data_IF_732460976173
#
_entry.id   IF_732460976173
#
_cell.length_a   1.000
_cell.length_b   1.000
_cell.length_c   1.000
_cell.angle_alpha   90.00
_cell.angle_beta   90.00
_cell.angle_gamma   90.00
#
_symmetry.space_group_name_H-M   'P 1'
#
loop_
_entity.id
_entity.type
_entity.pdbx_description
1 polymer ?
#
# COMPACT_ATOMS: atom_id res chain seq x y z
N UNK A 1 7.15 3.10 41.45
CA UNK A 1 6.03 1.82 40.98
C UNK A 1 4.68 2.27 40.03
N UNK A 2 4.23 3.03 40.55
CA UNK A 2 3.46 3.45 40.12
C UNK A 2 3.06 4.88 39.18
N UNK A 3 4.32 5.36 38.88
CA UNK A 3 4.54 5.91 37.73
C UNK A 3 4.69 5.20 36.51
N UNK A 4 5.86 4.44 36.56
CA UNK A 4 5.87 3.06 35.34
C UNK A 4 4.77 2.54 35.44
N UNK A 5 4.24 2.44 36.01
CA UNK A 5 2.88 1.81 35.27
C UNK A 5 1.75 2.67 34.72
N UNK A 6 1.79 3.24 35.00
CA UNK A 6 0.80 4.54 34.83
C UNK A 6 1.20 4.79 32.99
N UNK A 7 2.35 4.79 33.18
CA UNK A 7 3.27 4.81 31.73
C UNK A 7 3.13 3.76 30.50
N UNK A 8 2.97 2.49 31.38
CA UNK A 8 3.43 1.53 30.95
C UNK A 8 1.31 1.38 30.36
N UNK A 9 0.43 1.55 31.37
CA UNK A 9 -1.23 1.72 30.43
C UNK A 9 -1.13 2.59 29.81
N UNK A 10 -0.63 3.49 29.46
CA UNK A 10 -0.51 5.00 28.26
C UNK A 10 -0.35 4.16 27.35
N UNK A 11 0.28 3.42 27.20
CA UNK A 11 1.66 3.35 26.35
C UNK A 11 1.01 2.06 25.30
N UNK A 12 0.03 1.27 26.12
CA UNK A 12 -0.60 0.21 26.26
C UNK A 12 -2.41 0.76 25.01
N UNK A 13 -2.53 1.75 25.78
CA UNK A 13 -3.96 2.10 25.55
C UNK A 13 -3.45 3.23 24.55
N UNK A 14 -2.47 3.94 24.07
CA UNK A 14 -2.07 4.17 22.75
C UNK A 14 -1.64 3.53 21.79
N UNK A 15 -0.96 2.05 21.93
CA UNK A 15 -0.51 0.71 21.04
C UNK A 15 -2.55 -0.20 20.83
N UNK A 16 -3.34 0.22 21.45
CA UNK A 16 -4.79 -0.22 21.48
C UNK A 16 -5.46 0.40 20.60
N UNK A 17 -5.55 2.31 20.64
CA UNK A 17 -6.42 2.92 20.25
C UNK A 17 -5.50 2.88 18.05
N UNK A 18 -5.43 1.83 17.59
CA UNK A 18 -5.07 2.20 16.38
C UNK A 18 -6.18 2.36 15.68
N UNK A 19 -6.63 4.10 15.23
CA UNK A 19 -7.42 3.78 14.16
C UNK A 19 -7.71 4.46 12.91
N UNK A 20 -8.23 3.30 12.30
CA UNK A 20 -7.51 3.16 11.42
C UNK A 20 -8.17 4.40 10.20
N UNK A 21 -9.20 5.11 10.58
CA UNK A 21 -10.01 6.33 9.95
C UNK A 21 -9.01 7.40 9.88
N UNK A 22 -8.81 7.61 11.17
CA UNK A 22 -7.60 8.51 11.30
C UNK A 22 -6.28 8.67 10.79
N UNK A 23 -5.96 7.66 10.12
CA UNK A 23 -4.80 7.30 9.19
C UNK A 23 -5.14 7.98 7.38
N UNK A 24 -6.69 8.14 7.22
CA UNK A 24 -7.00 8.57 6.21
C UNK A 24 -6.75 9.29 5.45
N UNK A 25 -6.24 10.79 6.81
CA UNK A 25 -6.44 12.34 6.58
C UNK A 25 -4.77 12.32 5.80
N UNK A 26 -4.66 13.07 4.91
CA UNK A 26 -3.67 13.55 4.12
C UNK A 26 -2.34 14.09 5.31
N UNK A 27 -1.46 13.47 5.52
CA UNK A 27 -0.06 13.89 6.35
C UNK A 27 -0.01 14.86 6.64
N UNK A 28 0.60 15.98 7.32
CA UNK A 28 1.51 17.52 7.33
C UNK A 28 2.59 17.42 6.33
N UNK A 29 2.49 18.42 5.36
CA UNK A 29 3.41 18.61 4.62
C UNK A 29 4.81 18.56 4.99
N UNK A 30 6.13 17.83 4.08
CA UNK A 30 7.44 17.80 4.89
C UNK A 30 7.80 19.37 4.07
N UNK A 31 8.78 19.51 4.35
CA UNK A 31 9.76 20.97 3.99
C UNK A 31 9.74 20.68 2.18
N UNK A 32 9.61 19.64 1.80
CA UNK A 32 10.69 19.12 0.40
C UNK A 32 9.02 19.44 -0.66
N UNK A 33 7.94 19.24 0.27
CA UNK A 33 6.82 19.01 -0.49
C UNK A 33 6.06 20.68 -0.31
N UNK A 34 6.48 21.52 0.74
CA UNK A 34 6.25 22.71 0.74
C UNK A 34 6.82 24.01 -0.36
N UNK A 35 7.83 23.40 -0.66
CA UNK A 35 9.05 24.03 -1.66
C UNK A 35 8.59 23.56 -2.93
N UNK A 36 8.47 22.48 -3.45
CA UNK A 36 7.44 22.14 -4.89
C UNK A 36 6.88 21.69 -5.26
N UNK A 37 5.88 21.90 -4.15
CA UNK A 37 4.20 21.14 -5.02
C UNK A 37 3.53 22.39 -6.37
N UNK A 38 4.34 23.14 -6.09
CA UNK A 38 3.98 24.27 -7.12
C UNK A 38 4.68 25.00 -8.40
N UNK A 39 6.37 23.82 -8.11
CA UNK A 39 6.90 24.48 -9.21
C UNK A 39 7.24 23.92 -10.95
N UNK A 40 5.92 23.16 -10.84
CA UNK A 40 5.76 22.41 -11.40
C UNK A 40 4.69 23.51 -13.02
N UNK A 41 4.81 23.74 -13.98
CA UNK A 41 4.11 24.15 -14.65
C UNK A 41 2.93 23.60 -14.81
N UNK A 42 1.14 23.88 -15.46
CA UNK A 42 0.25 22.76 -15.29
C UNK A 42 0.26 22.00 -16.54
N UNK A 43 0.83 22.41 -17.93
CA UNK A 43 1.56 21.54 -18.86
C UNK A 43 2.23 20.68 -18.21
N UNK A 44 3.11 20.50 -17.50
CA UNK A 44 4.14 19.68 -16.80
C UNK A 44 3.28 18.57 -16.38
N UNK A 45 2.87 19.31 -15.52
CA UNK A 45 1.80 18.25 -14.01
C UNK A 45 0.77 17.46 -14.95
N UNK A 46 0.13 18.07 -16.04
CA UNK A 46 -0.70 17.13 -16.61
C UNK A 46 0.12 15.76 -17.18
N UNK A 47 1.01 16.25 -17.60
CA UNK A 47 1.75 15.09 -18.29
C UNK A 47 2.12 14.01 -16.95
N UNK A 48 2.90 14.62 -16.22
CA UNK A 48 3.28 13.65 -14.88
C UNK A 48 1.88 12.70 -14.58
N UNK A 49 0.58 13.76 -14.11
CA UNK A 49 -0.18 12.77 -14.18
C UNK A 49 -1.09 11.49 -14.73
N UNK A 50 -0.61 11.83 -15.91
CA UNK A 50 -0.86 10.62 -16.74
C UNK A 50 0.44 9.75 -16.89
N UNK A 51 1.67 10.24 -16.47
CA UNK A 51 2.68 9.19 -16.39
C UNK A 51 2.38 8.28 -14.79
N UNK A 52 1.66 8.96 -14.05
CA UNK A 52 1.64 8.16 -13.21
C UNK A 52 0.45 7.10 -13.56
N UNK A 53 -0.74 7.33 -13.78
CA UNK A 53 -2.06 6.64 -14.42
C UNK A 53 -1.76 5.59 -15.59
N UNK A 54 -0.55 5.82 -15.87
CA UNK A 54 -0.01 4.76 -16.59
C UNK A 54 0.97 3.77 -16.05
N UNK A 55 1.50 4.06 -15.44
CA UNK A 55 2.86 3.52 -14.18
C UNK A 55 1.43 2.63 -13.16
N UNK A 56 0.26 3.18 -12.78
CA UNK A 56 -0.33 2.09 -12.08
C UNK A 56 -0.91 1.28 -12.87
N UNK A 57 -1.87 1.38 -14.26
CA UNK A 57 -2.14 1.05 -15.13
C UNK A 57 -1.26 -0.58 -15.15
N UNK A 58 -0.07 -0.30 -15.81
CA UNK A 58 0.84 -0.96 -15.94
C UNK A 58 1.44 -1.89 -15.20
N UNK A 59 1.48 -1.53 -14.08
CA UNK A 59 1.24 -2.29 -12.73
C UNK A 59 0.75 -3.42 -12.31
N UNK A 60 -1.12 -2.80 -13.04
CA UNK A 60 -2.12 -3.77 -12.40
C UNK A 60 -2.16 -4.94 -13.68
N UNK A 61 -1.94 -4.72 -14.72
CA UNK A 61 -1.85 -5.55 -16.22
C UNK A 61 -0.46 -6.49 -15.53
N UNK A 62 0.47 -5.98 -15.52
CA UNK A 62 1.57 -7.24 -14.88
C UNK A 62 0.73 -7.89 -13.92
N UNK A 63 0.70 -7.37 -12.81
CA UNK A 63 -0.20 -8.56 -11.88
C UNK A 63 -1.64 -9.55 -12.48
N UNK A 64 -2.21 -9.09 -13.45
CA UNK A 64 -3.26 -9.37 -13.86
C UNK A 64 -2.67 -10.84 -15.01
N UNK A 65 -1.82 -10.97 -15.63
CA UNK A 65 -1.44 -11.64 -16.76
C UNK A 65 -0.16 -12.62 -15.67
N UNK A 66 0.01 -12.03 -14.86
CA UNK A 66 1.23 -13.19 -13.60
C UNK A 66 0.00 -13.96 -12.86
N UNK A 67 -0.93 -13.31 -12.11
CA UNK A 67 -1.79 -13.95 -11.34
C UNK A 67 -2.57 -15.44 -11.97
N UNK A 68 -2.80 -16.55 -11.40
CA UNK A 68 -3.02 -17.52 -11.35
C UNK A 68 -4.77 -17.46 -11.37
N UNK A 69 -5.05 -16.79 -9.54
CA UNK A 69 -6.28 -16.78 -9.29
C UNK A 69 -7.45 -16.36 -10.52
N UNK A 70 -8.57 -16.30 -10.05
CA UNK A 70 -9.63 -15.93 -10.89
C UNK A 70 -9.95 -14.51 -10.55
N UNK A 71 -9.43 -13.92 -9.24
CA UNK A 71 -9.86 -12.87 -8.58
C UNK A 71 -8.72 -11.86 -9.39
N UNK A 72 -7.62 -11.95 -9.33
CA UNK A 72 -6.49 -11.33 -9.77
C UNK A 72 -6.69 -10.87 -11.48
N UNK A 73 -6.73 -11.93 -12.25
CA UNK A 73 -7.54 -11.88 -13.30
C UNK A 73 -8.76 -11.15 -14.00
N UNK A 74 -10.02 -11.22 -13.30
CA UNK A 74 -11.04 -10.26 -13.58
C UNK A 74 -10.94 -8.67 -13.05
N UNK A 75 -9.84 -8.36 -12.64
CA UNK A 75 -9.52 -7.06 -12.05
C UNK A 75 -10.26 -6.84 -11.40
N UNK A 76 -10.98 -7.94 -9.81
CA UNK A 76 -11.00 -7.47 -8.41
C UNK A 76 -9.56 -7.30 -7.86
N UNK A 77 -8.80 -6.05 -8.49
CA UNK A 77 -8.08 -5.85 -7.97
C UNK A 77 -7.20 -4.01 -8.18
N UNK A 78 -6.12 -3.99 -7.37
CA UNK A 78 -5.76 -2.30 -7.86
C UNK A 78 -4.12 -2.25 -6.97
N UNK A 79 -3.98 -1.34 -8.11
CA UNK A 79 -2.30 -0.84 -7.94
C UNK A 79 -2.69 0.87 -7.04
N UNK A 80 -1.63 1.45 -6.34
CA UNK A 80 -1.51 2.59 -5.82
C UNK A 80 0.11 3.24 -6.42
N UNK A 81 0.33 4.27 -6.08
CA UNK A 81 1.11 5.25 -6.06
C UNK A 81 0.91 6.41 -4.64
N UNK A 82 2.11 6.44 -3.12
CA UNK A 82 2.16 6.73 -2.51
C UNK A 82 3.07 7.97 -2.48
N UNK A 83 2.55 9.27 -1.83
CA UNK A 83 3.94 9.92 -0.80
C UNK A 83 4.51 8.75 -0.64
N UNK A 84 6.30 9.95 0.26
CA UNK A 84 6.79 9.30 1.20
C UNK A 84 6.21 9.01 2.57
N UNK A 85 5.05 9.87 2.85
CA UNK A 85 4.24 9.71 3.64
C UNK A 85 2.88 8.90 3.75
N UNK A 86 2.56 8.09 3.11
CA UNK A 86 1.76 7.14 2.44
C UNK A 86 0.35 7.99 1.84
N UNK A 87 0.07 9.41 1.45
CA UNK A 87 -1.11 9.44 1.17
C UNK A 87 -1.03 9.08 -0.54
N UNK A 88 -2.21 9.00 -0.49
CA UNK A 88 -2.42 8.01 -2.38
C UNK A 88 -2.71 9.44 -3.23
N UNK A 89 -1.73 9.18 -4.33
CA UNK A 89 -1.22 10.59 -5.65
C UNK A 89 -1.79 9.51 -6.10
N UNK A 90 -1.50 8.63 -6.89
CA UNK A 90 -2.29 8.03 -7.68
C UNK A 90 -2.59 6.41 -8.03
N UNK A 91 -3.33 5.89 -8.55
CA UNK A 91 -3.93 4.81 -8.48
C UNK A 91 -4.73 4.11 -9.82
N UNK A 92 -4.67 2.79 -10.17
CA UNK A 92 -4.98 1.85 -10.97
C UNK A 92 -6.28 0.94 -10.34
N UNK A 93 -7.46 1.12 -10.58
CA UNK A 93 -8.31 -0.03 -9.95
C UNK A 93 -9.36 -0.05 -10.47
N UNK A 94 -9.54 -1.54 -10.82
CA UNK A 94 -10.52 -2.39 -10.96
C UNK A 94 -11.80 -2.14 -9.73
N UNK A 95 -11.57 -1.88 -8.56
CA UNK A 95 -12.29 -1.75 -6.95
C UNK A 95 -11.56 -0.78 -6.85
N UNK A 96 -11.65 0.12 -6.36
CA UNK A 96 -11.62 1.66 -5.75
C UNK A 96 -11.22 1.00 -4.38
N UNK A 97 -11.70 0.42 -3.72
CA UNK A 97 -11.11 0.24 -1.77
C UNK A 97 -9.78 -0.29 -2.02
N UNK A 98 -9.21 -1.07 -3.29
CA UNK A 98 -7.80 -1.47 -2.81
C UNK A 98 -6.80 -0.61 -2.94
N UNK A 99 -6.81 0.32 -3.55
CA UNK A 99 -6.05 1.71 -3.79
C UNK A 99 -6.23 2.56 -2.32
N UNK A 100 -7.41 2.66 -2.63
CA UNK A 100 -7.53 3.91 -1.46
C UNK A 100 -7.27 2.75 0.01
N UNK A 101 -7.68 2.19 0.49
CA UNK A 101 -7.09 1.58 1.65
C UNK A 101 -5.52 0.89 1.72
N UNK A 102 -4.67 1.17 0.57
CA UNK A 102 -3.15 0.70 0.46
C UNK A 102 -2.47 2.03 1.34
N UNK A 103 -3.12 3.04 1.57
CA UNK A 103 -2.66 4.20 2.59
C UNK A 103 -2.22 3.63 4.38
N UNK A 104 -2.96 2.73 4.37
CA UNK A 104 -3.07 2.62 6.33
C UNK A 104 -2.18 1.48 6.52
N UNK A 105 -1.59 0.28 5.67
CA UNK A 105 -0.65 -0.61 5.82
C UNK A 105 0.37 0.42 5.39
N UNK A 106 0.67 1.16 4.60
CA UNK A 106 2.01 2.08 4.61
C UNK A 106 2.20 2.88 5.78
N UNK A 107 1.30 3.70 6.31
CA UNK A 107 1.44 4.60 7.34
C UNK A 107 1.52 4.04 8.67
N UNK A 108 1.33 2.48 8.93
CA UNK A 108 0.99 1.84 9.81
C UNK A 108 2.75 1.09 9.95
N UNK A 109 3.13 0.90 8.51
CA UNK A 109 4.71 0.48 8.47
C UNK A 109 5.58 1.63 8.66
N UNK A 110 5.61 2.99 8.22
CA UNK A 110 5.87 4.06 8.87
C UNK A 110 6.20 4.29 9.85
N UNK A 111 5.03 4.37 10.96
CA UNK A 111 4.87 4.20 12.05
C UNK A 111 5.75 3.25 12.95
N UNK A 112 5.44 1.97 12.89
CA UNK A 112 5.80 1.12 13.54
C UNK A 112 7.16 0.73 13.33
N UNK A 113 7.87 0.66 11.78
CA UNK A 113 8.83 -0.22 11.85
C UNK A 113 10.11 1.01 11.23
N UNK A 114 9.99 2.11 11.16
CA UNK A 114 10.55 3.20 10.81
C UNK A 114 12.08 2.89 11.36
N UNK A 115 12.08 3.06 12.61
CA UNK A 115 12.82 3.24 13.62
C UNK A 115 13.22 1.53 14.63
N UNK A 116 12.22 0.27 14.41
CA UNK A 116 12.47 -0.77 14.52
C UNK A 116 13.76 -1.44 14.19
N UNK A 117 14.75 -1.37 14.90
CA UNK A 117 16.33 -2.24 13.86
C UNK A 117 16.29 -3.48 13.54
N UNK A 118 15.27 -4.38 13.70
CA UNK A 118 14.91 -5.66 13.61
C UNK A 118 14.32 -5.74 12.28
N UNK A 119 13.21 -4.30 11.86
CA UNK A 119 12.64 -4.84 10.85
C UNK A 119 12.89 -3.58 9.57
N UNK A 120 12.94 -2.23 9.84
CA UNK A 120 13.06 -0.93 9.59
C UNK A 120 12.61 -1.39 7.27
N UNK A 121 13.37 0.31 6.99
CA UNK A 121 12.22 0.70 5.82
C UNK A 121 13.77 1.22 4.94
N UNK A 122 13.98 -0.09 4.24
CA UNK A 122 15.42 -0.01 3.49
C UNK A 122 15.35 -0.31 1.63
N UNK A 123 15.52 0.18 0.72
CA UNK A 123 15.48 0.04 -1.14
C UNK A 123 15.80 -1.26 -0.91
N UNK A 124 14.54 -2.24 -2.04
CA UNK A 124 14.10 -3.07 -2.19
C UNK A 124 13.51 -4.04 -1.06
N UNK A 125 12.84 -3.51 0.48
CA UNK A 125 11.78 -4.08 1.18
C UNK A 125 10.69 -4.25 0.61
N UNK A 126 10.29 -5.50 0.86
CA UNK A 126 9.07 -6.31 0.63
C UNK A 126 8.08 -6.42 1.31
N UNK A 127 6.93 -5.76 1.80
CA UNK A 127 6.18 -5.95 2.57
C UNK A 127 4.79 -6.38 2.64
N UNK A 128 3.89 -7.19 3.18
CA UNK A 128 2.94 -7.40 3.15
C UNK A 128 1.80 -7.61 4.30
N UNK A 129 0.43 -7.54 3.98
CA UNK A 129 -0.82 -7.26 5.01
C UNK A 129 -2.03 -8.15 4.11
N UNK A 130 -2.53 -8.60 5.37
CA UNK A 130 -3.95 -9.01 5.25
C UNK A 130 -5.03 -9.01 6.22
N UNK A 131 -4.48 -8.09 7.25
CA UNK A 131 -5.39 -7.93 8.32
C UNK A 131 -6.69 -6.42 7.68
N UNK A 132 -7.70 -6.88 7.62
CA UNK A 132 -8.85 -5.94 7.59
C UNK A 132 -8.39 -4.51 8.60
N UNK A 133 -8.21 -4.85 9.64
CA UNK A 133 -7.64 -3.28 10.30
C UNK A 133 -6.30 -2.36 9.86
N UNK A 134 -5.72 -3.35 9.34
CA UNK A 134 -4.13 -2.46 8.63
C UNK A 134 -4.41 -2.02 6.92
N UNK A 135 -5.71 -1.86 6.56
CA UNK A 135 -6.04 -1.45 5.05
C UNK A 135 -6.45 -2.61 4.34
N UNK A 136 -6.50 -3.72 4.30
CA UNK A 136 -7.48 -4.94 4.16
C UNK A 136 -9.25 -4.51 4.40
N UNK A 137 -10.11 -4.42 3.11
CA UNK A 137 -11.86 -4.67 3.59
C UNK A 137 -12.29 -5.67 4.08
N UNK A 138 -11.48 -7.23 3.46
CA UNK A 138 -11.66 -8.05 4.65
C UNK A 138 -10.14 -8.56 4.22
N UNK A 139 -10.09 -10.17 5.08
CA UNK A 139 -8.95 -10.80 4.87
C UNK A 139 -8.61 -11.36 3.39
N UNK A 140 -9.45 -11.94 2.42
CA UNK A 140 -9.39 -11.82 0.79
C UNK A 140 -8.21 -10.89 0.52
N UNK A 141 -8.65 -9.18 0.58
CA UNK A 141 -8.19 -8.53 0.05
C UNK A 141 -6.65 -8.83 0.73
N UNK A 142 -5.80 -9.03 -0.07
CA UNK A 142 -4.16 -8.86 0.18
C UNK A 142 -3.16 -7.73 -0.77
N UNK A 143 -2.21 -7.16 0.13
CA UNK A 143 -1.68 -5.89 -0.41
C UNK A 143 -0.14 -6.48 -0.28
N UNK A 144 0.66 -6.21 -1.33
CA UNK A 144 2.00 -6.24 -1.63
C UNK A 144 2.28 -4.54 -1.70
N UNK A 145 3.30 -4.01 -0.57
CA UNK A 145 3.62 -2.72 -0.88
C UNK A 145 5.39 -2.55 -0.37
N UNK A 146 5.63 -1.55 -1.40
CA UNK A 146 7.21 -1.70 -1.77
C UNK A 146 7.61 -0.11 -1.50
N UNK A 147 8.69 0.12 -0.66
CA UNK A 147 8.70 1.91 -0.75
C UNK A 147 10.03 2.00 -2.10
N UNK A 148 9.67 3.34 -2.60
CA UNK A 148 10.45 3.88 -3.48
C UNK A 148 11.58 4.85 -3.26
N UNK A 149 12.65 4.32 -3.07
CA UNK A 149 13.81 5.41 -2.70
C UNK A 149 14.94 5.65 -4.10
N UNK A 150 15.20 6.98 -3.82
CA UNK A 150 16.44 7.62 -4.29
C UNK A 150 17.17 8.13 -3.27
N UNK A 151 18.62 8.07 -3.89
CA UNK A 151 19.75 8.36 -3.10
C UNK A 151 19.85 7.98 -1.64
N UNK A 152 19.08 6.61 -1.08
CA UNK A 152 18.88 6.71 0.22
C UNK A 152 18.20 7.09 0.84
N UNK A 153 17.12 8.43 0.24
CA UNK A 153 15.84 9.10 0.77
C UNK A 153 14.50 8.30 -0.06
N UNK A 154 14.07 8.21 1.35
CA UNK A 154 12.31 7.81 0.49
C UNK A 154 11.38 8.37 -0.08
N UNK A 155 11.34 8.07 -1.65
CA UNK A 155 10.22 9.50 -2.03
C UNK A 155 8.84 9.13 -2.38
N UNK A 156 8.63 8.02 -1.65
CA UNK A 156 7.19 6.80 -2.29
C UNK A 156 7.01 5.80 -2.22
N UNK A 157 5.95 5.39 -2.61
CA UNK A 157 5.17 3.86 -2.42
C UNK A 157 4.77 3.67 -3.03
N UNK A 158 4.73 2.47 -3.27
CA UNK A 158 3.87 1.27 -4.27
C UNK A 158 3.26 0.64 -3.95
N UNK A 159 2.06 -0.27 -4.01
CA UNK A 159 1.22 -1.43 -3.89
C UNK A 159 0.63 -1.68 -4.70
N UNK A 160 -0.02 -3.53 -4.88
CA UNK A 160 -0.72 -4.17 -5.88
C UNK A 160 -1.37 -4.85 -4.26
N UNK A 161 -2.84 -4.78 -4.52
CA UNK A 161 -3.88 -5.04 -3.92
C UNK A 161 -4.69 -6.03 -4.64
N UNK A 162 -5.49 -7.14 -4.60
CA UNK A 162 -6.30 -7.79 -5.11
C UNK A 162 -6.53 -9.04 -4.22
N UNK A 163 -7.96 -9.29 -4.56
CA UNK A 163 -8.86 -10.26 -3.92
C UNK A 163 -8.40 -11.70 -3.98
N UNK A 164 -8.32 -12.47 -2.82
CA UNK A 164 -7.84 -13.90 -2.75
C UNK A 164 -8.62 -14.67 -2.36
N UNK A 165 -8.90 -15.83 -3.76
CA UNK A 165 -10.26 -17.04 -3.77
C UNK A 165 -9.77 -17.82 -2.71
N UNK A 166 -9.01 -18.12 -1.71
CA UNK A 166 -8.80 -18.58 -0.77
C UNK A 166 -7.45 -18.41 0.33
N UNK A 167 -8.14 -18.48 1.89
CA UNK A 167 -7.20 -17.89 2.67
C UNK A 167 -7.05 -17.99 3.73
N UNK A 168 -7.56 -19.60 3.89
CA UNK A 168 -7.87 -20.40 4.86
C UNK A 168 -8.68 -20.11 5.96
N UNK A 169 -9.59 -19.45 6.04
CA UNK A 169 -11.19 -19.31 6.50
C UNK A 169 -12.23 -20.47 6.80
N UNK A 170 -13.03 -20.58 7.47
CA UNK A 170 -13.82 -21.55 7.72
C UNK A 170 -14.36 -22.19 6.73
N UNK A 171 -14.78 -21.24 5.44
CA UNK A 171 -15.22 -22.03 4.76
C UNK A 171 -14.46 -21.37 3.27
N UNK A 172 -14.08 -21.98 2.21
CA UNK A 172 -13.44 -20.99 1.01
C UNK A 172 -13.85 -19.72 0.29
N UNK A 173 -13.15 -18.88 0.36
CA UNK A 173 -13.86 -17.70 0.07
C UNK A 173 -14.18 -16.51 1.11
N UNK A 174 -15.29 -16.05 1.16
CA UNK A 174 -16.33 -15.26 2.09
C UNK A 174 -17.12 -16.35 2.77
N UNK A 175 -16.72 -16.30 4.28
CA UNK A 175 -17.96 -17.05 4.75
C UNK A 175 -18.82 -16.14 5.35
N UNK A 176 -20.26 -15.97 5.41
CA UNK A 176 -21.68 -15.23 5.77
C UNK A 176 -22.01 -15.64 7.23
N UNK A 177 -20.95 -17.25 7.96
CA UNK A 177 -21.51 -17.77 8.39
C UNK A 177 -20.27 -17.79 9.52
N UNK A 178 -19.25 -17.03 8.96
CA UNK A 178 -18.14 -16.69 9.87
C UNK A 178 -18.32 -15.95 11.49
N UNK A 179 -18.37 -16.70 12.59
CA UNK A 179 -19.05 -16.11 13.66
C UNK A 179 -18.40 -15.14 14.58
N UNK A 180 -16.67 -14.57 14.47
CA UNK A 180 -15.82 -13.57 14.08
C UNK A 180 -14.73 -13.60 13.05
N UNK A 181 -14.25 -12.65 13.60
CA UNK A 181 -13.06 -12.29 12.44
C UNK A 181 -11.67 -12.90 12.49
N UNK A 182 -11.67 -13.91 13.61
CA UNK A 182 -10.84 -15.38 13.55
C UNK A 182 -11.22 -16.11 12.83
N UNK A 183 -12.16 -16.36 12.22
CA UNK A 183 -12.46 -17.05 11.06
C UNK A 183 -12.67 -16.86 9.61
N UNK A 184 -12.13 -16.10 9.44
CA UNK A 184 -12.13 -15.46 8.23
C UNK A 184 -10.84 -15.40 7.49
N UNK A 185 -9.92 -16.07 8.31
CA UNK A 185 -8.53 -16.40 7.71
C UNK A 185 -7.44 -15.71 8.16
N UNK A 186 -6.47 -16.09 7.33
CA UNK A 186 -4.69 -15.47 7.24
C UNK A 186 -5.29 -14.12 7.56
N UNK A 187 -4.41 -13.83 9.02
CA UNK A 187 -5.03 -12.51 9.56
C UNK A 187 -3.01 -11.75 9.46
N UNK A 188 -2.83 -11.09 8.98
CA UNK A 188 -1.12 -10.47 8.94
C UNK A 188 -1.45 -8.95 8.76
N UNK A 189 -0.59 -8.84 9.80
CA UNK A 189 -0.45 -6.79 9.84
C UNK A 189 0.88 -6.81 9.26
N UNK A 190 0.80 -5.65 8.89
CA UNK A 190 1.70 -4.79 7.54
C UNK A 190 3.47 -5.61 8.04
N UNK A 191 3.78 -6.46 7.41
CA UNK A 191 5.29 -7.10 7.80
C UNK A 191 5.84 -6.98 6.31
N UNK A 192 7.49 -7.25 7.01
CA UNK A 192 8.37 -7.56 5.80
C UNK A 192 8.71 -8.86 5.69
N UNK A 193 8.38 -9.11 4.19
CA UNK A 193 8.68 -10.39 3.91
C UNK A 193 9.60 -10.48 3.17
N UNK A 194 10.36 -9.83 2.36
CA UNK A 194 11.44 -9.74 1.69
C UNK A 194 12.28 -8.62 2.02
N UNK A 195 13.64 -8.41 1.24
CA UNK A 195 15.11 -7.59 1.13
C UNK A 195 15.29 -7.42 -0.14
N UNK A 196 15.90 -5.93 -0.56
CA UNK A 196 16.65 -6.48 -1.93
C UNK A 196 15.62 -6.78 -3.01
N UNK A 197 14.79 -6.82 -3.24
CA UNK A 197 13.97 -7.80 -4.08
C UNK A 197 13.56 -8.89 -4.01
N UNK A 198 14.25 -9.56 -2.95
CA UNK A 198 13.51 -11.03 -2.90
C UNK A 198 13.28 -11.66 -1.87
N UNK A 199 12.11 -11.99 -2.22
CA UNK A 199 11.11 -13.13 -1.24
C UNK A 199 12.01 -13.74 -0.05
N UNK A 200 11.51 -13.40 1.00
CA UNK A 200 11.85 -14.73 2.22
C UNK A 200 10.87 -16.10 2.09
N UNK A 201 11.25 -16.99 1.18
CA UNK A 201 10.72 -18.18 0.63
C UNK A 201 10.24 -18.80 1.29
N UNK A 202 10.64 -18.79 2.73
CA UNK A 202 9.81 -19.26 4.05
C UNK A 202 8.66 -18.70 4.57
N UNK A 203 8.67 -17.49 4.63
CA UNK A 203 7.61 -16.91 5.09
C UNK A 203 6.71 -17.71 3.81
N UNK A 204 7.12 -17.12 2.41
CA UNK A 204 6.01 -17.00 1.30
C UNK A 204 5.42 -18.26 1.81
N UNK A 205 6.18 -19.20 1.72
CA UNK A 205 5.31 -20.79 1.67
C UNK A 205 4.72 -20.72 2.82
N UNK A 206 4.80 -20.45 4.02
CA UNK A 206 4.68 -20.56 5.38
C UNK A 206 2.96 -19.87 4.61
N UNK A 207 2.64 -18.86 4.58
CA UNK A 207 1.37 -18.61 4.09
C UNK A 207 0.54 -18.96 2.75
N UNK A 208 1.29 -19.77 2.39
CA UNK A 208 0.77 -20.94 0.77
C UNK A 208 0.34 -22.06 1.91
N UNK A 209 1.06 -22.57 2.94
CA UNK A 209 0.33 -23.66 3.86
C UNK A 209 -0.60 -23.26 4.67
N UNK A 210 -0.96 -22.25 5.06
CA UNK A 210 -2.44 -22.00 6.03
C UNK A 210 -3.71 -21.49 4.77
N UNK A 211 -3.33 -22.12 3.85
CA UNK A 211 -4.33 -22.16 2.95
C UNK A 211 -4.61 -23.66 2.18
N UNK A 212 -5.50 -23.94 1.43
CA UNK A 212 -6.28 -25.07 1.13
C UNK A 212 -5.20 -24.77 -0.44
N UNK A 213 -5.03 -23.90 -1.07
CA UNK A 213 -4.52 -23.47 -2.22
C UNK A 213 -3.06 -23.08 -2.11
N UNK A 214 -1.85 -23.85 -1.81
CA UNK A 214 -0.83 -23.34 -1.55
C UNK A 214 -0.04 -22.66 -2.43
N UNK A 215 0.38 -23.15 -3.60
CA UNK A 215 0.37 -22.91 -5.24
C UNK A 215 -0.34 -21.26 -5.50
N UNK A 216 -0.95 -21.48 -5.44
CA UNK A 216 -2.06 -20.56 -6.10
C UNK A 216 -1.61 -18.78 -5.15
N UNK A 217 -2.08 -19.14 -3.81
CA UNK A 217 -1.45 -18.53 -2.95
C UNK A 217 -0.10 -17.64 -3.32
N UNK A 218 0.85 -18.48 -3.03
CA UNK A 218 2.64 -18.17 -3.58
C UNK A 218 2.50 -17.61 -4.82
N UNK A 219 1.90 -17.99 -5.67
CA UNK A 219 2.08 -17.30 -7.56
C UNK A 219 1.09 -15.67 -7.20
N UNK A 220 0.21 -15.90 -6.53
CA UNK A 220 0.00 -14.29 -6.74
C UNK A 220 0.23 -13.53 -5.81
N UNK A 221 1.06 -13.77 -4.34
CA UNK A 221 1.86 -13.12 -4.09
C UNK A 221 2.67 -12.75 -4.77
N UNK A 222 3.85 -13.35 -5.22
CA UNK A 222 4.63 -13.03 -6.56
C UNK A 222 3.83 -12.30 -7.73
N UNK A 223 2.89 -12.29 -8.31
CA UNK A 223 2.49 -11.44 -8.93
C UNK A 223 2.41 -9.79 -8.44
N UNK A 224 1.96 -9.89 -7.51
CA UNK A 224 1.70 -8.29 -6.33
C UNK A 224 2.87 -8.31 -6.35
N UNK A 225 3.72 -8.87 -6.42
CA UNK A 225 5.69 -8.22 -6.09
C UNK A 225 5.87 -7.53 -7.53
N UNK A 226 5.78 -8.61 -8.75
CA UNK A 226 6.23 -8.18 -10.07
C UNK A 226 5.60 -6.62 -9.86
N UNK A 227 4.26 -6.37 -9.97
CA UNK A 227 3.59 -5.44 -10.08
C UNK A 227 4.28 -4.19 -9.51
N UNK A 228 4.64 -4.65 -8.44
CA UNK A 228 5.11 -3.52 -7.74
C UNK A 228 6.87 -3.35 -8.27
N UNK A 229 7.28 -4.37 -8.34
CA UNK A 229 8.91 -3.98 -9.29
C UNK A 229 8.86 -3.61 -10.42
N UNK A 230 7.72 -3.62 -11.34
CA UNK A 230 7.29 -3.01 -12.38
C UNK A 230 7.16 -1.66 -12.22
N UNK A 231 6.37 -0.96 -11.49
CA UNK A 231 5.66 0.52 -11.08
C UNK A 231 7.27 0.94 -9.97
N UNK A 232 7.78 0.49 -9.08
CA UNK A 232 8.88 1.16 -8.84
C UNK A 232 10.24 1.40 -9.49
N UNK A 233 10.41 0.35 -10.81
CA UNK A 233 11.55 0.61 -12.15
C UNK A 233 11.58 1.91 -12.72
N UNK A 234 9.76 1.92 -13.11
CA UNK A 234 8.69 3.21 -13.99
C UNK A 234 9.42 4.43 -13.34
N UNK A 235 8.97 4.24 -11.67
CA UNK A 235 8.92 5.94 -11.25
C UNK A 235 10.58 6.35 -10.89
N UNK A 236 11.32 4.98 -10.71
CA UNK A 236 12.69 5.75 -10.63
C UNK A 236 13.24 6.27 -12.08
N UNK A 237 13.39 5.54 -13.30
CA UNK A 237 13.01 6.33 -14.71
C UNK A 237 12.46 8.05 -14.54
N UNK A 238 11.32 7.86 -13.75
CA UNK A 238 10.66 9.35 -13.92
C UNK A 238 11.51 10.48 -12.98
N UNK A 239 12.10 9.95 -12.10
CA UNK A 239 12.40 10.51 -11.13
C UNK A 239 14.01 10.93 -11.26
N UNK A 240 14.42 9.95 -12.20
CA UNK A 240 15.88 10.55 -13.00
C UNK A 240 15.51 11.58 -13.84
N UNK A 241 14.37 11.13 -14.81
CA UNK A 241 14.38 12.60 -16.08
C UNK A 241 13.64 13.64 -15.48
N UNK A 242 13.08 14.01 -13.93
CA UNK A 242 12.24 15.36 -13.62
C UNK A 242 13.35 16.12 -12.21
N UNK A 243 13.74 14.97 -11.68
CA UNK A 243 14.77 15.34 -10.39
C UNK A 243 14.01 14.98 -9.01
N UNK A 244 14.64 14.60 -7.98
CA UNK A 244 13.65 13.89 -7.07
C UNK A 244 13.07 14.88 -6.26
N UNK A 245 13.35 16.03 -6.22
CA UNK A 245 12.55 16.90 -5.17
C UNK A 245 11.35 17.12 -6.18
N UNK A 246 11.23 18.02 -7.31
CA UNK A 246 10.43 17.85 -8.22
C UNK A 246 9.10 16.43 -7.78
N UNK A 247 9.48 15.19 -8.44
CA UNK A 247 8.72 14.35 -8.41
C UNK A 247 7.98 14.20 -6.67
N UNK A 248 8.47 14.40 -5.81
CA UNK A 248 8.59 14.73 -4.44
C UNK A 248 7.54 15.87 -4.25
N UNK A 249 7.53 17.09 -4.54
CA UNK A 249 6.72 18.20 -4.92
C UNK A 249 4.98 17.91 -5.51
N UNK A 250 5.41 16.95 -6.93
CA UNK A 250 3.87 16.53 -7.53
C UNK A 250 3.18 15.52 -7.40
N UNK A 251 4.26 14.41 -6.81
CA UNK A 251 3.35 13.37 -5.82
C UNK A 251 2.20 14.25 -4.86
N UNK A 252 2.26 14.88 -4.45
CA UNK A 252 1.78 16.02 -3.24
C UNK A 252 0.53 16.82 -3.52
N UNK A 253 0.91 17.43 -4.72
CA UNK A 253 0.30 18.34 -5.61
C UNK A 253 -1.27 17.49 -6.60
N UNK A 254 -0.85 16.22 -6.61
CA UNK A 254 -1.59 15.60 -7.00
C UNK A 254 -2.70 14.78 -5.78
N UNK A 255 -2.50 14.50 -4.85
CA UNK A 255 -3.06 15.19 -3.03
C UNK A 255 -3.84 15.90 -3.04
N UNK A 256 -3.12 17.04 -3.24
CA UNK A 256 -4.06 18.31 -2.99
C UNK A 256 -5.27 18.45 -3.85
N UNK A 257 -4.99 18.23 -5.44
CA UNK A 257 -5.29 18.59 -6.90
C UNK A 257 -7.06 17.51 -6.16
N UNK A 258 -6.77 16.09 -6.14
CA UNK A 258 -7.59 14.86 -5.61
C UNK A 258 -8.20 15.55 -4.28
N UNK A 259 -7.98 16.51 -2.82
CA UNK A 259 -8.90 17.01 -2.44
C UNK A 259 -9.96 18.33 -2.54
N UNK A 260 -9.26 18.97 -3.45
CA UNK A 260 -9.59 20.32 -4.15
C UNK A 260 -10.70 19.92 -4.86
N UNK A 261 -11.28 19.21 -5.70
CA UNK A 261 -11.99 18.47 -6.88
C UNK A 261 -12.39 18.02 -5.95
N UNK A 262 -12.40 16.90 -5.11
CA UNK A 262 -13.39 16.40 -4.50
C UNK A 262 -14.27 17.73 -3.12
N UNK A 263 -13.89 18.24 -3.18
CA UNK A 263 -14.66 19.33 -2.22
C UNK A 263 -15.36 20.01 -3.14
N UNK A 264 -15.05 20.59 -4.27
CA UNK A 264 -15.87 20.99 -5.56
C UNK A 264 -17.12 20.04 -5.91
N UNK A 265 -16.34 18.77 -5.87
CA UNK A 265 -17.97 18.42 -6.45
C UNK A 265 -19.11 17.87 -5.33
N UNK A 266 -18.63 17.98 -4.52
CA UNK A 266 -19.25 17.41 -2.71
C UNK A 266 -20.19 19.25 -2.82
N UNK A 267 -19.81 20.19 -3.26
CA UNK A 267 -20.47 21.66 -3.39
C UNK A 267 -21.52 21.95 -4.28
N UNK A 268 -21.67 20.75 -4.99
CA UNK A 268 -22.17 20.48 -6.48
C UNK A 268 -23.24 19.85 -5.98
N UNK A 269 -23.34 19.27 -4.83
CA UNK A 269 -24.32 18.21 -4.79
C UNK A 269 -25.45 18.75 -3.49
N UNK A 270 -24.82 20.03 -2.69
CA UNK A 270 -25.96 21.00 -1.96
C UNK A 270 -26.34 22.11 -2.47
#
# INVERSE_FOLDING_TARGET
MTIELQEIEQEIDNKQAYRPLDQMRPEVLTKVEKEFCEVMTDADFEIFRHKLATISTEGKEVMAKLGVSTPLRSEDSGTGIYTSRGDMAAAAAGVYFHALTGQLPIKYTLNRWIDEPTVGIEDGDIFFSTDPIYGATHTPDQIVFMPVQSNGLLVGWVSAVAHQSEVGALEPGLSARAPNSFSDGLRLIPQKIGSNLELREDLVQSFGNMTRVPDEQVLDIKARVAACTRMRERLNRLIEEIGREQFIGALRRCVDDGRIQTQRRLREFN
#
